data_IF_097332713044
#
_entry.id   IF_097332713044
#
_cell.length_a   1.000
_cell.length_b   1.000
_cell.length_c   1.000
_cell.angle_alpha   90.00
_cell.angle_beta   90.00
_cell.angle_gamma   90.00
#
_symmetry.space_group_name_H-M   'P 1'
#
loop_
_entity.id
_entity.type
_entity.pdbx_description
1 polymer ?
#
# COMPACT_ATOMS: atom_id res chain seq x y z
N UNK A 1 -8.92 1.01 -23.44
CA UNK A 1 -7.43 1.05 -23.40
C UNK A 1 -7.16 2.10 -22.22
N UNK A 2 -7.53 1.51 -20.75
CA UNK A 2 -7.24 2.30 -19.39
C UNK A 2 -5.79 1.56 -18.70
N UNK A 3 -5.80 0.53 -19.07
CA UNK A 3 -4.91 -0.90 -18.50
C UNK A 3 -3.59 -0.26 -18.20
N UNK A 4 -2.83 0.35 -18.87
CA UNK A 4 -1.64 0.91 -18.94
C UNK A 4 -1.05 2.02 -18.10
N UNK A 5 -2.06 3.20 -17.86
CA UNK A 5 -2.26 4.40 -16.95
C UNK A 5 -2.30 3.67 -15.76
N UNK A 6 -3.43 2.29 -15.15
CA UNK A 6 -3.43 2.51 -14.29
C UNK A 6 -2.80 1.35 -13.78
N UNK A 7 -1.95 0.32 -14.00
CA UNK A 7 -0.37 -0.06 -13.94
C UNK A 7 0.71 0.87 -13.37
N UNK A 8 0.33 2.10 -14.40
CA UNK A 8 1.57 2.89 -13.48
C UNK A 8 1.47 3.85 -12.86
N UNK A 9 0.14 3.93 -12.41
CA UNK A 9 -0.68 4.58 -11.39
C UNK A 9 -0.55 3.84 -9.80
N UNK A 10 -0.16 2.78 -10.15
CA UNK A 10 -0.08 1.54 -9.27
C UNK A 10 1.39 1.76 -8.78
N UNK A 11 2.56 1.64 -9.56
CA UNK A 11 3.48 1.51 -9.25
C UNK A 11 4.11 2.70 -8.64
N UNK A 12 3.37 4.40 -9.48
CA UNK A 12 4.10 5.68 -8.70
C UNK A 12 3.10 5.46 -6.71
N UNK A 13 2.07 4.73 -6.74
CA UNK A 13 1.90 4.71 -5.63
C UNK A 13 2.49 3.63 -4.68
N UNK A 14 3.40 2.48 -5.52
CA UNK A 14 4.04 1.55 -4.80
C UNK A 14 5.69 2.84 -4.13
N UNK A 15 6.13 3.24 -5.15
CA UNK A 15 6.89 4.23 -4.78
C UNK A 15 7.14 4.90 -3.91
N UNK A 16 6.24 5.63 -3.87
CA UNK A 16 5.67 6.55 -2.63
C UNK A 16 5.21 6.07 -1.44
N UNK A 17 5.10 4.49 -1.18
CA UNK A 17 4.83 3.79 -0.19
C UNK A 17 6.03 3.55 0.72
N UNK A 18 6.71 2.84 -0.90
CA UNK A 18 8.06 2.47 -0.18
C UNK A 18 9.17 3.54 0.51
N UNK A 19 9.17 5.29 0.22
CA UNK A 19 9.67 6.35 0.35
C UNK A 19 8.72 6.19 1.79
N UNK A 20 7.64 6.14 1.77
CA UNK A 20 6.96 6.49 3.53
C UNK A 20 7.38 5.73 4.45
N UNK A 21 7.37 4.44 4.26
CA UNK A 21 7.48 3.28 4.92
C UNK A 21 8.67 2.75 5.17
N UNK A 22 10.28 3.00 5.07
CA UNK A 22 11.70 2.33 4.74
C UNK A 22 11.53 1.16 5.76
N UNK A 23 10.95 0.89 6.65
CA UNK A 23 10.68 0.00 7.84
C UNK A 23 10.33 -1.09 7.72
N UNK A 24 9.02 -0.77 6.59
CA UNK A 24 8.43 -2.34 6.03
C UNK A 24 9.37 -3.25 5.48
N UNK A 25 9.84 -2.25 4.63
CA UNK A 25 10.45 -3.42 3.04
C UNK A 25 9.79 -3.51 2.12
N UNK A 26 10.61 -2.88 0.75
CA UNK A 26 9.62 -2.48 0.15
C UNK A 26 9.10 -3.70 -0.95
N UNK A 27 9.25 -5.12 -0.56
CA UNK A 27 8.73 -6.20 -1.39
C UNK A 27 7.25 -6.58 -0.51
N UNK A 28 7.02 -6.06 0.83
CA UNK A 28 6.10 -5.73 1.64
C UNK A 28 4.78 -5.08 1.57
N UNK A 29 5.09 -4.07 0.94
CA UNK A 29 4.38 -2.72 0.68
C UNK A 29 4.09 -3.23 -0.82
N UNK A 30 5.02 -3.30 -1.90
CA UNK A 30 4.27 -4.09 -2.96
C UNK A 30 3.24 -5.14 -3.16
N UNK A 31 3.37 -6.05 -2.31
CA UNK A 31 2.31 -7.15 -2.22
C UNK A 31 1.28 -6.48 -1.20
N UNK A 32 1.23 -6.02 -0.21
CA UNK A 32 0.07 -5.18 0.33
C UNK A 32 -0.51 -3.90 -1.07
N UNK A 33 -0.10 -3.38 -1.67
CA UNK A 33 -0.69 -2.42 -2.80
C UNK A 33 -1.43 -3.39 -3.90
N UNK A 34 -0.51 -4.49 -4.08
CA UNK A 34 -0.88 -5.61 -5.36
C UNK A 34 -2.43 -6.15 -4.63
N UNK A 35 -2.05 -6.55 -3.45
CA UNK A 35 -3.59 -7.90 -2.73
C UNK A 35 -4.86 -6.60 -2.85
N UNK A 36 -4.55 -5.48 -2.43
CA UNK A 36 -5.87 -3.96 -2.25
C UNK A 36 -6.17 -3.77 -3.87
N UNK A 37 -5.07 -4.18 -4.74
CA UNK A 37 -5.57 -3.28 -6.08
C UNK A 37 -6.55 -4.18 -6.73
N UNK A 38 -6.20 -6.15 -6.60
CA UNK A 38 -6.99 -7.03 -6.51
C UNK A 38 -8.23 -7.09 -6.17
N UNK A 39 -8.43 -6.70 -4.69
CA UNK A 39 -9.64 -6.61 -4.04
C UNK A 39 -10.31 -5.74 -4.63
N UNK A 40 -10.18 -3.82 -5.13
CA UNK A 40 -11.14 -3.30 -5.69
C UNK A 40 -11.16 -3.49 -7.10
N UNK A 41 -11.21 -4.91 -7.68
CA UNK A 41 -11.11 -5.13 -9.07
C UNK A 41 -12.59 -5.43 -10.01
N UNK A 42 -13.14 -3.96 -10.29
CA UNK A 42 -14.30 -4.00 -10.11
C UNK A 42 -14.66 -2.57 -11.29
N UNK A 43 -15.82 -2.47 -12.31
CA UNK A 43 -16.16 -1.65 -12.92
C UNK A 43 -15.96 -0.38 -12.69
N UNK A 44 -15.37 0.75 -11.55
CA UNK A 44 -15.68 1.88 -11.62
C UNK A 44 -13.94 2.19 -10.73
N UNK A 45 -13.80 2.70 -11.78
CA UNK A 45 -11.92 2.46 -11.57
C UNK A 45 -11.08 3.99 -11.45
N UNK A 46 -12.20 5.05 -11.23
CA UNK A 46 -11.53 6.60 -11.18
C UNK A 46 -11.66 7.16 -9.81
N UNK A 47 -11.99 6.06 -8.79
CA UNK A 47 -11.11 5.97 -7.42
C UNK A 47 -10.13 4.69 -6.46
N UNK A 48 -10.04 3.90 -7.48
CA UNK A 48 -9.33 3.13 -6.90
C UNK A 48 -7.98 2.75 -6.21
N UNK A 49 -6.84 3.92 -6.92
CA UNK A 49 -6.01 4.45 -6.13
C UNK A 49 -6.06 5.00 -5.09
N UNK A 50 -6.90 5.88 -5.31
CA UNK A 50 -6.99 6.63 -3.97
C UNK A 50 -7.32 5.61 -2.52
N UNK A 51 -8.39 4.77 -2.94
CA UNK A 51 -8.93 4.22 -2.03
C UNK A 51 -8.18 2.61 -1.38
N UNK A 52 -6.58 2.98 -2.49
CA UNK A 52 -5.80 1.80 -2.16
C UNK A 52 -4.81 2.39 -1.15
N UNK A 53 -4.11 3.36 -1.65
CA UNK A 53 -3.40 4.42 -0.81
C UNK A 53 -3.78 4.55 0.73
N UNK A 54 -5.21 4.89 0.99
CA UNK A 54 -6.04 4.87 2.43
C UNK A 54 -6.12 3.55 3.29
N UNK A 55 -6.27 2.34 2.38
CA UNK A 55 -6.60 1.39 3.23
C UNK A 55 -5.10 0.63 3.42
N UNK A 56 -4.06 0.43 2.36
CA UNK A 56 -2.38 0.22 2.77
C UNK A 56 -1.92 1.50 3.78
N UNK A 57 -2.16 2.47 3.80
CA UNK A 57 -1.80 3.32 4.83
C UNK A 57 -2.33 3.00 5.98
N UNK A 58 -3.76 2.55 6.38
CA UNK A 58 -4.07 2.13 7.85
C UNK A 58 -3.30 0.81 8.18
N UNK A 59 -3.36 0.14 7.22
CA UNK A 59 -3.29 -1.63 7.36
C UNK A 59 -1.62 -1.11 7.97
N UNK A 60 -0.78 -0.79 7.29
CA UNK A 60 0.89 -0.10 7.73
C UNK A 60 0.87 0.12 8.81
N UNK A 61 -0.08 1.44 9.39
CA UNK A 61 -0.36 1.80 10.65
C UNK A 61 -0.33 0.97 11.51
N UNK A 62 -1.29 -0.41 10.97
CA UNK A 62 -1.76 -0.95 12.38
C UNK A 62 -0.17 -2.03 12.39
N UNK A 63 0.56 -2.31 11.24
CA UNK A 63 1.44 -2.83 11.72
C UNK A 63 2.91 -2.46 12.24
N UNK A 64 3.00 -1.08 11.83
CA UNK A 64 4.29 -0.57 12.74
C UNK A 64 3.68 -0.37 14.25
N UNK A 65 2.67 -0.18 14.85
CA UNK A 65 2.21 0.29 15.98
C UNK A 65 2.52 -1.25 16.56
N UNK A 66 1.79 -2.37 15.95
CA UNK A 66 2.01 -3.79 16.71
C UNK A 66 4.04 -4.06 17.02
N UNK A 67 4.59 -3.61 16.36
CA UNK A 67 6.23 -3.50 15.79
C UNK A 67 6.89 -2.61 17.57
N UNK A 68 6.09 -1.13 17.41
CA UNK A 68 6.36 -0.64 18.47
C UNK A 68 6.15 -1.42 20.17
N UNK A 69 4.98 -2.04 20.81
CA UNK A 69 4.52 -2.96 20.99
C UNK A 69 5.88 -3.74 21.67
N UNK A 70 7.01 -3.99 21.38
CA UNK A 70 7.49 -5.25 21.59
C UNK A 70 9.50 -4.36 21.67
N UNK A 71 9.45 -3.50 22.17
CA UNK A 71 10.37 -2.82 23.27
C UNK A 71 10.25 -3.19 24.38
N UNK A 72 10.65 -4.09 24.96
CA UNK A 72 11.16 -3.89 26.49
C UNK A 72 12.47 -3.24 26.67
N UNK A 73 12.13 -2.25 27.80
CA UNK A 73 13.18 -1.20 28.34
C UNK A 73 14.51 -2.12 29.09
N UNK A 74 15.51 -1.68 28.85
CA UNK A 74 16.61 -2.10 29.12
C UNK A 74 17.40 -0.69 29.58
#
# INVERSE_FOLDING_TARGET
MVTMDEDQAIAHVQDRLIERYPDVGPDVVRDAVQDIHHHFDGPVRNYVPILVEREAASRLDELSARSEDEQPAT
#
